data_IF_011534893699
#
_entry.id   IF_011534893699
#
_cell.length_a   1.000
_cell.length_b   1.000
_cell.length_c   1.000
_cell.angle_alpha   90.00
_cell.angle_beta   90.00
_cell.angle_gamma   90.00
#
_symmetry.space_group_name_H-M   'P 1'
#
loop_
_entity.id
_entity.type
_entity.pdbx_description
1 polymer ?
#
# COMPACT_ATOMS: atom_id res chain seq x y z
N UNK A 1 -22.16 3.19 3.93
CA UNK A 1 -20.51 2.44 4.73
C UNK A 1 -19.63 3.48 4.78
N UNK A 2 -18.54 3.25 5.60
CA UNK A 2 -17.43 4.55 5.87
C UNK A 2 -16.84 4.15 4.38
N UNK A 3 -16.17 5.21 3.42
CA UNK A 3 -14.99 4.61 2.47
C UNK A 3 -13.96 4.18 3.18
N UNK A 4 -13.31 3.35 2.22
CA UNK A 4 -11.71 2.62 2.96
C UNK A 4 -11.27 4.13 3.01
N UNK A 5 -10.83 5.13 2.78
CA UNK A 5 -10.09 6.21 3.20
C UNK A 5 -10.64 6.99 4.89
N UNK A 6 -12.05 6.61 4.68
CA UNK A 6 -12.74 7.05 6.25
C UNK A 6 -12.60 6.21 7.29
N UNK A 7 -12.56 4.70 6.62
CA UNK A 7 -11.71 3.53 7.50
C UNK A 7 -10.77 3.60 8.24
N UNK A 8 -9.79 4.47 7.73
CA UNK A 8 -8.57 4.49 7.71
C UNK A 8 -8.13 5.47 9.13
N UNK A 9 -9.44 6.86 8.69
CA UNK A 9 -9.13 7.75 9.70
C UNK A 9 -10.02 7.06 10.95
N UNK A 10 -10.91 6.67 11.03
CA UNK A 10 -11.81 6.03 12.23
C UNK A 10 -11.23 5.36 13.08
N UNK A 11 -10.57 4.27 12.76
CA UNK A 11 -9.86 3.10 12.74
C UNK A 11 -8.07 3.73 13.44
N UNK A 12 -7.85 5.18 12.96
CA UNK A 12 -6.80 5.90 13.97
C UNK A 12 -5.60 4.94 13.00
N UNK A 13 -5.71 4.64 11.74
CA UNK A 13 -4.56 4.15 11.32
C UNK A 13 -4.26 4.94 10.54
N UNK A 14 -4.06 6.15 10.17
CA UNK A 14 -3.65 7.16 9.52
C UNK A 14 -2.33 7.86 10.19
N UNK A 15 -0.43 7.61 9.67
CA UNK A 15 0.51 8.59 10.04
C UNK A 15 1.42 9.19 9.11
N UNK A 16 1.59 10.29 9.19
CA UNK A 16 2.11 11.11 8.62
C UNK A 16 1.09 11.18 7.03
N UNK A 17 -0.02 11.67 6.83
CA UNK A 17 -0.44 12.06 5.62
C UNK A 17 0.13 12.92 4.85
N UNK A 18 0.78 12.91 3.61
CA UNK A 18 1.10 13.74 2.59
C UNK A 18 -0.16 14.11 1.51
N UNK A 19 -1.10 12.95 1.54
CA UNK A 19 -2.44 13.28 1.16
C UNK A 19 -3.53 12.50 1.70
N UNK A 20 -4.92 13.61 1.50
CA UNK A 20 -5.85 12.24 1.68
C UNK A 20 -7.38 13.23 1.26
N UNK A 21 -8.05 12.64 0.38
CA UNK A 21 -9.22 13.27 0.04
C UNK A 21 -10.06 12.57 -1.65
N UNK A 22 -10.54 13.56 -2.17
CA UNK A 22 -11.37 12.98 -3.30
C UNK A 22 -10.31 13.37 -4.25
N UNK A 23 -10.21 12.68 -5.33
CA UNK A 23 -9.58 12.95 -6.69
C UNK A 23 -10.21 13.62 -7.64
N UNK A 24 -9.07 13.77 -8.85
CA UNK A 24 -9.39 14.51 -10.14
C UNK A 24 -10.54 13.64 -10.92
N UNK A 25 -10.34 12.03 -10.87
CA UNK A 25 -11.89 11.32 -11.23
C UNK A 25 -12.89 10.89 -10.36
N UNK A 26 -13.93 11.79 -10.60
CA UNK A 26 -15.05 11.72 -9.69
C UNK A 26 -15.39 10.57 -9.30
N UNK A 27 -15.70 10.10 -7.71
CA UNK A 27 -15.99 8.77 -7.00
C UNK A 27 -14.77 7.85 -7.06
N UNK A 28 -13.16 8.54 -7.06
CA UNK A 28 -12.54 8.06 -6.66
C UNK A 28 -12.04 8.95 -5.23
N UNK A 29 -11.76 8.48 -4.46
CA UNK A 29 -10.26 8.74 -3.18
C UNK A 29 -9.47 8.39 -3.13
N UNK A 30 -8.41 9.54 -2.43
CA UNK A 30 -6.86 9.24 -2.36
C UNK A 30 -6.29 8.91 -0.70
N UNK A 31 -5.33 8.27 -1.02
CA UNK A 31 -4.50 8.33 0.24
C UNK A 31 -3.21 8.34 0.17
N UNK A 32 -2.21 9.01 0.84
CA UNK A 32 -0.61 9.09 0.61
C UNK A 32 -0.29 8.98 1.60
N UNK A 33 0.94 8.75 2.35
CA UNK A 33 1.60 8.89 3.50
C UNK A 33 1.84 7.38 4.37
N UNK A 34 1.93 7.29 5.53
CA UNK A 34 2.40 5.50 6.33
C UNK A 34 0.98 5.41 6.99
N UNK A 35 0.61 4.23 6.92
CA UNK A 35 -0.26 3.49 7.49
C UNK A 35 -0.14 2.65 8.68
N UNK A 36 -0.66 2.77 10.02
CA UNK A 36 -0.47 1.73 11.00
C UNK A 36 -0.07 0.45 11.24
N UNK A 37 0.54 -0.07 11.37
CA UNK A 37 0.53 -1.91 11.73
C UNK A 37 0.61 -2.39 12.95
N UNK A 38 1.35 -1.64 13.87
CA UNK A 38 1.32 -1.62 15.34
C UNK A 38 1.30 -0.40 16.11
N UNK A 39 0.02 -0.12 16.86
CA UNK A 39 0.44 1.27 17.72
C UNK A 39 1.62 1.75 18.38
N UNK A 40 1.90 2.75 18.88
CA UNK A 40 2.92 3.24 19.88
C UNK A 40 2.41 2.69 21.07
N UNK A 41 3.38 2.89 22.44
CA UNK A 41 2.65 2.70 23.39
C UNK A 41 2.60 3.86 24.08
N UNK A 42 1.23 3.86 25.11
CA UNK A 42 0.68 4.87 25.58
C UNK A 42 1.30 5.37 26.92
N UNK A 43 2.44 6.18 27.01
CA UNK A 43 2.86 6.76 27.96
C UNK A 43 1.91 7.31 29.16
N UNK A 44 1.16 8.05 28.41
CA UNK A 44 -0.19 8.42 29.42
C UNK A 44 -1.23 8.78 28.59
N UNK A 45 -2.86 9.06 28.82
CA UNK A 45 -3.48 9.50 28.10
C UNK A 45 -3.27 10.32 26.82
N UNK A 46 -2.75 11.39 27.49
CA UNK A 46 -1.99 12.37 26.11
C UNK A 46 -0.79 12.46 25.57
N UNK A 47 0.00 11.08 25.96
CA UNK A 47 1.42 11.11 25.48
C UNK A 47 1.42 9.18 24.68
N UNK A 48 1.12 9.41 23.21
CA UNK A 48 1.42 8.08 22.98
C UNK A 48 2.85 8.28 21.93
N UNK A 49 3.66 7.07 22.44
CA UNK A 49 4.87 6.72 21.50
C UNK A 49 5.13 6.74 19.68
N UNK A 50 5.85 6.95 18.80
CA UNK A 50 5.21 6.45 17.87
C UNK A 50 5.00 4.86 16.77
N UNK A 51 4.20 4.43 16.16
CA UNK A 51 3.98 3.58 15.86
C UNK A 51 5.07 2.51 15.72
N UNK A 52 5.19 1.03 16.43
CA UNK A 52 6.24 0.39 16.28
C UNK A 52 6.11 -0.14 15.27
N UNK A 53 5.30 -0.95 14.00
CA UNK A 53 5.44 -1.08 12.82
C UNK A 53 4.84 -0.42 12.20
N UNK A 54 5.21 -0.39 10.59
CA UNK A 54 3.84 0.64 9.67
C UNK A 54 3.99 0.76 8.49
N UNK A 55 3.53 0.61 7.82
CA UNK A 55 3.43 0.29 5.95
C UNK A 55 4.06 1.92 5.95
N UNK A 56 5.08 2.13 5.17
CA UNK A 56 5.88 3.10 4.93
C UNK A 56 5.40 3.62 3.34
N UNK A 57 5.01 4.47 3.00
CA UNK A 57 5.34 5.51 1.81
C UNK A 57 3.86 5.18 0.33
N UNK A 58 2.78 4.69 1.78
CA UNK A 58 1.23 3.61 1.51
C UNK A 58 0.63 4.68 0.66
N UNK A 59 0.23 3.84 -0.42
CA UNK A 59 -0.78 4.73 -1.38
C UNK A 59 -1.74 4.23 -1.60
N UNK A 60 -2.93 4.27 -1.47
CA UNK A 60 -4.29 3.86 -1.78
C UNK A 60 -5.37 4.66 -2.42
N UNK A 61 -5.45 4.23 -3.82
CA UNK A 61 -6.85 4.53 -4.31
C UNK A 61 -8.19 3.62 -4.26
N UNK A 62 -9.38 4.40 -3.93
CA UNK A 62 -10.28 3.43 -3.37
C UNK A 62 -11.86 4.25 -4.10
N UNK A 63 -12.60 3.36 -4.02
CA UNK A 63 -14.22 4.11 -4.42
C UNK A 63 -14.57 3.98 -2.87
N UNK A 64 -16.27 4.13 -2.76
CA UNK A 64 -17.13 4.37 -1.43
C UNK A 64 -17.13 3.29 -0.93
N UNK A 65 -16.63 1.61 -1.17
CA UNK A 65 -16.55 0.57 -1.02
C UNK A 65 -15.23 -0.23 -0.78
N UNK A 66 -14.58 -0.33 -1.61
CA UNK A 66 -13.44 -0.68 -1.16
C UNK A 66 -12.25 0.06 -2.01
N UNK A 67 -10.74 -0.91 -2.11
CA UNK A 67 -9.65 -0.60 -2.32
C UNK A 67 -9.40 -1.05 -3.87
N UNK A 68 -8.71 0.33 -4.94
CA UNK A 68 -8.66 -0.60 -6.10
C UNK A 68 -7.43 -0.91 -6.25
N UNK A 69 -6.79 0.12 -5.45
CA UNK A 69 -4.78 0.16 -5.67
C UNK A 69 -4.57 -0.06 -3.66
N UNK A 70 -3.91 -1.00 -3.35
CA UNK A 70 -3.15 -0.74 -2.38
C UNK A 70 -1.91 -1.22 -2.31
N UNK A 71 -0.92 -0.07 -2.36
CA UNK A 71 0.33 -0.09 -2.42
C UNK A 71 1.20 0.76 -1.13
N UNK A 72 2.49 -0.67 -1.00
CA UNK A 72 3.32 0.41 0.45
C UNK A 72 4.35 -0.16 0.62
N UNK A 73 5.73 0.36 1.40
CA UNK A 73 6.15 -0.68 1.55
C UNK A 73 6.43 -0.99 3.38
N UNK A 74 6.97 -2.42 3.23
CA UNK A 74 6.65 -2.91 4.54
C UNK A 74 8.46 -3.45 4.97
N UNK A 75 8.85 -3.08 6.06
CA UNK A 75 10.17 -3.33 6.53
C UNK A 75 10.72 -5.07 6.39
N UNK A 76 9.67 -5.49 7.16
CA UNK A 76 9.75 -6.81 7.33
C UNK A 76 8.49 -7.62 7.36
N UNK A 77 8.59 -8.89 6.42
CA UNK A 77 7.59 -9.89 5.82
C UNK A 77 6.92 -10.29 7.06
N UNK A 78 7.30 -11.08 8.22
CA UNK A 78 7.01 -11.07 9.16
C UNK A 78 5.68 -10.50 9.90
N UNK A 79 5.43 -9.20 9.23
CA UNK A 79 4.35 -8.21 9.74
C UNK A 79 3.36 -8.21 9.22
N UNK A 80 3.31 -9.25 7.70
CA UNK A 80 2.35 -9.16 6.67
C UNK A 80 0.95 -9.75 7.18
N UNK A 81 0.74 -11.09 8.19
CA UNK A 81 -0.45 -11.15 8.35
C UNK A 81 -1.21 -10.35 9.40
N UNK A 82 -0.52 -9.87 9.90
CA UNK A 82 -0.83 -8.75 10.89
C UNK A 82 -1.24 -7.67 10.33
N UNK A 83 -0.77 -7.47 8.94
CA UNK A 83 -0.87 -6.00 8.20
C UNK A 83 -2.30 -6.09 7.76
N UNK A 84 -2.31 -7.94 7.37
CA UNK A 84 -3.39 -8.05 6.29
C UNK A 84 -4.72 -7.80 7.00
N UNK A 85 -4.82 -8.61 8.02
CA UNK A 85 -6.19 -8.25 9.07
C UNK A 85 -6.31 -7.52 9.20
N UNK A 86 -5.66 -6.15 9.67
CA UNK A 86 -5.55 -4.83 10.09
C UNK A 86 -6.61 -3.73 8.41
N UNK A 87 -6.31 -4.56 7.29
CA UNK A 87 -6.87 -4.15 6.24
C UNK A 87 -7.42 -4.57 5.23
N UNK A 88 -7.65 -6.03 5.84
CA UNK A 88 -8.40 -6.92 4.30
C UNK A 88 -9.50 -6.37 4.21
N UNK A 89 -10.39 -6.01 5.20
CA UNK A 89 -11.74 -5.02 5.02
C UNK A 89 -11.65 -4.25 3.78
N UNK A 90 -10.66 -3.25 3.59
CA UNK A 90 -10.35 -2.54 2.19
C UNK A 90 -10.57 -3.14 1.11
N UNK A 91 -10.12 -4.56 1.20
CA UNK A 91 -9.49 -4.84 -0.02
C UNK A 91 -10.94 -6.15 -0.73
N UNK A 92 -10.90 -6.24 -1.93
CA UNK A 92 -11.68 -6.92 -3.00
C UNK A 92 -10.46 -7.84 -3.83
N UNK A 93 -11.07 -9.28 -4.20
CA UNK A 93 -10.31 -10.05 -5.10
C UNK A 93 -9.58 -9.22 -6.32
N UNK A 94 -10.08 -7.49 -6.71
CA UNK A 94 -9.65 -7.12 -8.61
C UNK A 94 -8.91 -6.07 -7.48
N UNK A 95 -8.74 -5.66 -5.95
CA UNK A 95 -7.74 -4.57 -5.33
C UNK A 95 -6.14 -5.19 -5.87
N UNK A 96 -5.58 -4.34 -6.69
CA UNK A 96 -4.30 -4.32 -6.80
C UNK A 96 -3.14 -4.42 -6.02
N UNK A 97 -2.83 -4.87 -5.34
CA UNK A 97 -2.36 -5.03 -4.32
C UNK A 97 -0.63 -5.46 -4.45
N UNK A 98 0.39 -4.10 -4.09
CA UNK A 98 1.94 -4.54 -4.43
C UNK A 98 2.36 -3.98 -2.94
N UNK A 99 3.00 -5.09 -2.16
CA UNK A 99 4.25 -4.73 -1.21
C UNK A 99 5.67 -4.55 -1.79
N UNK A 100 6.00 -3.38 -1.27
CA UNK A 100 7.42 -3.29 -1.33
C UNK A 100 8.49 -3.68 -0.29
N UNK A 101 9.19 -4.99 -0.32
CA UNK A 101 9.58 -5.34 0.80
C UNK A 101 11.24 -5.69 1.39
N UNK A 102 11.84 -4.58 2.72
CA UNK A 102 12.96 -4.51 2.73
C UNK A 102 13.64 -5.79 2.61
N UNK A 103 13.48 -6.64 3.82
CA UNK A 103 14.17 -8.14 3.63
C UNK A 103 13.72 -8.95 2.61
N UNK A 104 12.84 -9.42 1.80
CA UNK A 104 12.33 -10.08 0.83
C UNK A 104 13.69 -10.18 -0.34
N UNK A 105 14.02 -11.59 -0.15
CA UNK A 105 15.47 -12.01 -1.41
C UNK A 105 14.88 -11.66 -2.43
N UNK A 106 13.97 -12.08 -2.82
CA UNK A 106 13.27 -12.30 -4.30
C UNK A 106 11.88 -12.08 -4.39
N UNK A 107 11.70 -11.16 -5.62
CA UNK A 107 9.99 -10.47 -6.17
C UNK A 107 9.13 -11.96 -5.95
N UNK A 108 7.98 -12.33 -5.09
CA UNK A 108 7.05 -13.32 -5.64
C UNK A 108 5.60 -12.65 -5.84
N UNK A 109 4.92 -13.41 -6.32
CA UNK A 109 3.35 -13.32 -6.10
C UNK A 109 2.50 -14.56 -5.48
N UNK A 110 1.88 -14.19 -4.60
CA UNK A 110 0.86 -15.61 -4.00
C UNK A 110 -0.50 -15.07 -3.76
N UNK A 111 -1.36 -15.98 -3.44
CA UNK A 111 -3.15 -15.19 -2.87
C UNK A 111 -2.67 -15.71 -1.63
N UNK A 112 -3.77 -14.97 -0.67
CA UNK A 112 -4.05 -15.00 0.11
C UNK A 112 -5.40 -14.83 1.21
N UNK A 113 -5.60 -15.25 1.42
CA UNK A 113 -7.45 -15.35 1.83
C UNK A 113 -8.10 -14.68 0.46
N UNK A 114 -7.89 -15.09 -0.55
CA UNK A 114 -8.28 -14.89 -2.02
C UNK A 114 -8.19 -13.66 -2.70
N UNK A 115 -6.75 -13.10 -2.24
CA UNK A 115 -6.29 -11.98 -2.60
C UNK A 115 -5.18 -12.05 -3.32
N UNK A 116 -4.87 -11.33 -4.39
CA UNK A 116 -3.95 -11.79 -4.98
C UNK A 116 -2.76 -10.69 -4.50
N UNK A 117 -1.81 -10.93 -3.62
CA UNK A 117 -0.51 -9.99 -3.48
C UNK A 117 0.88 -10.10 -4.11
N UNK A 118 1.18 -9.04 -4.67
CA UNK A 118 2.20 -8.87 -5.41
C UNK A 118 3.60 -8.53 -3.90
N UNK A 119 4.68 -9.04 -3.80
CA UNK A 119 5.52 -8.95 -3.05
C UNK A 119 7.23 -8.76 -3.58
N UNK A 120 6.89 -7.31 -3.63
CA UNK A 120 8.62 -6.98 -4.40
C UNK A 120 9.59 -6.65 -3.27
N UNK A 121 11.09 -6.97 -3.67
CA UNK A 121 12.27 -6.53 -2.89
C UNK A 121 12.15 -5.43 -3.67
N UNK A 122 12.44 -4.85 -2.00
CA UNK A 122 12.74 -3.37 -2.53
C UNK A 122 14.25 -2.78 -2.26
N UNK A 123 15.31 -2.84 -3.60
CA UNK A 123 16.45 -2.21 -3.57
C UNK A 123 16.57 -0.93 -3.96
N UNK A 124 17.26 -0.40 -3.16
CA UNK A 124 17.80 0.90 -2.84
C UNK A 124 16.62 2.02 -4.09
N UNK A 125 15.26 1.89 -3.99
CA UNK A 125 14.23 2.48 -4.58
C UNK A 125 13.15 3.38 -3.53
N UNK A 126 11.98 3.68 -3.87
CA UNK A 126 10.85 4.11 -3.13
C UNK A 126 9.41 3.39 -3.84
N UNK A 127 8.07 3.49 -2.81
CA UNK A 127 7.51 2.92 -3.50
C UNK A 127 6.52 3.70 -4.79
N UNK A 128 6.98 4.88 -4.46
CA UNK A 128 6.53 6.01 -5.74
C UNK A 128 7.36 5.80 -6.91
N UNK A 129 8.53 5.67 -6.79
CA UNK A 129 9.13 5.22 -8.13
C UNK A 129 8.98 4.53 -8.86
N UNK A 130 8.69 2.97 -7.99
CA UNK A 130 8.58 1.52 -8.47
C UNK A 130 6.74 1.69 -9.47
N UNK A 131 6.24 2.14 -8.31
CA UNK A 131 4.80 2.75 -9.38
C UNK A 131 4.74 3.06 -9.99
N UNK A 132 5.30 4.55 -10.59
CA UNK A 132 5.44 5.26 -11.93
C UNK A 132 5.97 4.44 -12.68
N UNK A 133 7.25 3.44 -12.50
CA UNK A 133 7.93 2.48 -13.34
C UNK A 133 7.05 1.79 -13.98
N UNK A 134 6.18 0.86 -12.96
CA UNK A 134 5.23 0.16 -13.21
C UNK A 134 3.84 0.43 -14.34
N UNK A 135 3.43 1.51 -13.66
CA UNK A 135 2.57 2.29 -14.73
C UNK A 135 2.91 3.20 -15.94
N UNK A 136 4.00 2.68 -16.11
CA UNK A 136 4.70 3.51 -17.30
C UNK A 136 4.66 4.75 -18.03
N UNK A 137 4.94 5.57 -16.60
CA UNK A 137 4.34 6.89 -16.04
C UNK A 137 6.18 7.54 -16.45
N UNK A 138 5.94 8.96 -17.27
CA UNK A 138 6.84 10.04 -17.69
C UNK A 138 6.90 10.54 -16.13
N UNK A 139 8.44 10.92 -15.21
CA UNK A 139 8.65 11.61 -13.79
C UNK A 139 8.30 13.29 -14.07
N UNK A 140 8.46 13.63 -15.30
CA UNK A 140 8.69 14.81 -15.93
C UNK A 140 7.18 15.06 -15.81
N UNK A 141 6.28 14.65 -16.52
CA UNK A 141 4.77 14.83 -16.98
C UNK A 141 4.15 14.84 -15.33
N UNK A 142 4.66 14.07 -14.26
CA UNK A 142 3.79 13.77 -13.10
C UNK A 142 4.30 14.93 -12.24
N UNK A 143 5.30 15.51 -12.82
CA UNK A 143 6.18 16.86 -12.09
C UNK A 143 5.07 18.26 -12.13
N UNK A 144 4.44 18.33 -13.41
CA UNK A 144 3.12 18.95 -13.85
C UNK A 144 2.09 19.05 -13.39
N UNK A 145 1.60 17.53 -12.87
CA UNK A 145 0.63 17.36 -12.08
C UNK A 145 0.16 17.72 -10.57
N UNK A 146 -0.66 17.57 -9.94
CA UNK A 146 -1.15 18.15 -8.64
C UNK A 146 -0.94 17.09 -7.85
N UNK A 147 -1.10 16.82 -6.63
CA UNK A 147 -1.16 15.44 -6.19
C UNK A 147 -2.29 14.18 -6.15
N UNK A 148 -3.67 15.35 -6.05
CA UNK A 148 -4.70 13.89 -6.80
C UNK A 148 -4.32 13.47 -8.02
N UNK A 149 -4.04 14.55 -9.07
CA UNK A 149 -3.76 13.31 -10.34
C UNK A 149 -2.90 13.20 -10.32
N UNK A 150 -1.43 13.03 -9.93
CA UNK A 150 -0.32 11.97 -9.91
C UNK A 150 -1.59 10.51 -9.38
N UNK A 151 -1.64 10.52 -8.34
CA UNK A 151 -2.64 9.50 -7.61
C UNK A 151 -3.67 8.61 -8.76
N UNK A 152 -4.29 9.40 -9.45
CA UNK A 152 -5.84 8.87 -10.56
C UNK A 152 -4.41 8.52 -12.12
N UNK A 153 -3.46 9.40 -12.22
CA UNK A 153 -2.44 8.33 -13.20
C UNK A 153 -1.94 7.47 -12.75
N UNK A 154 -1.21 7.50 -11.65
CA UNK A 154 -0.27 5.72 -11.19
C UNK A 154 -1.73 4.63 -11.17
N UNK A 155 -2.57 4.87 -10.75
CA UNK A 155 -3.74 4.07 -10.95
C UNK A 155 -3.99 3.80 -12.24
N UNK A 156 -4.35 4.88 -13.00
CA UNK A 156 -4.62 4.72 -14.53
C UNK A 156 -3.76 3.43 -15.58
N UNK A 157 -2.52 3.85 -14.62
CA UNK A 157 -0.87 3.46 -15.56
C UNK A 157 -1.16 1.90 -15.04
N UNK A 158 -1.67 1.60 -13.62
CA UNK A 158 -1.45 0.29 -13.33
C UNK A 158 -2.59 -1.13 -13.83
N UNK A 159 -3.44 0.16 -14.16
CA UNK A 159 -4.50 -1.13 -14.26
C UNK A 159 -4.45 -1.76 -15.70
N UNK A 160 -3.41 -1.16 -16.73
CA UNK A 160 -3.44 -1.69 -17.91
C UNK A 160 -1.55 -2.28 -18.49
N UNK A 161 -1.27 -2.02 -16.98
CA UNK A 161 -0.03 -2.88 -16.38
C UNK A 161 0.66 -4.05 -16.67
N UNK A 162 1.10 -4.68 -17.07
CA UNK A 162 1.32 -5.78 -16.47
C UNK A 162 2.46 -6.43 -15.20
N UNK A 163 1.69 -6.62 -14.09
CA UNK A 163 2.57 -7.04 -12.95
C UNK A 163 2.77 -8.34 -12.59
N UNK A 164 4.55 -8.89 -13.01
CA UNK A 164 4.87 -10.07 -12.68
C UNK A 164 5.97 -10.56 -11.82
N UNK A 165 6.05 -11.59 -10.83
CA UNK A 165 7.11 -12.53 -10.55
C UNK A 165 6.42 -13.66 -10.25
N UNK A 166 7.69 -14.37 -9.53
CA UNK A 166 7.50 -15.69 -9.56
C UNK A 166 6.29 -16.59 -8.61
N UNK A 167 5.27 -17.36 -9.08
CA UNK A 167 4.11 -17.97 -8.07
C UNK A 167 4.90 -18.48 -7.62
N UNK A 168 4.18 -17.85 -6.08
CA UNK A 168 4.50 -18.93 -4.78
C UNK A 168 3.24 -18.84 -3.75
N UNK A 169 3.69 -20.27 -2.66
CA UNK A 169 2.61 -20.07 -1.95
C UNK A 169 2.78 -19.06 -0.81
N UNK A 170 1.88 -18.61 -0.08
CA UNK A 170 2.49 -18.15 0.95
C UNK A 170 3.63 -18.79 2.15
N UNK A 171 3.67 -19.74 1.86
CA UNK A 171 4.80 -20.56 3.52
C UNK A 171 5.79 -20.21 2.31
N UNK A 172 6.06 -20.39 1.10
CA UNK A 172 7.24 -20.26 0.23
C UNK A 172 7.83 -19.12 0.39
N UNK A 173 6.36 -17.59 0.50
CA UNK A 173 7.16 -16.28 0.49
C UNK A 173 7.73 -16.26 1.83
N UNK A 174 7.28 -16.37 3.02
CA UNK A 174 7.49 -16.28 4.08
C UNK A 174 9.10 -17.12 4.15
N UNK A 175 9.65 -18.32 3.17
CA UNK A 175 10.80 -18.51 3.32
C UNK A 175 11.91 -17.79 2.84
N UNK A 176 11.34 -16.56 1.88
CA UNK A 176 11.94 -15.93 1.06
C UNK A 176 12.75 -14.73 1.59
N UNK A 177 12.16 -14.70 3.29
CA UNK A 177 12.80 -13.56 4.08
C UNK A 177 14.05 -13.81 4.52
N UNK A 178 15.18 -12.44 4.27
CA UNK A 178 16.10 -12.18 4.95
C UNK A 178 16.25 -12.83 6.74
N UNK A 179 16.49 -13.75 7.09
CA UNK A 179 17.11 -14.17 8.58
C UNK A 179 17.32 -13.02 9.78
#
# INVERSE_FOLDING_TARGET
>A
MATPIDYIEENKLQWQPSFKGSLKTAGRFGYRGDLIITQGEFLSPQKQLPPKVIFKQALVVADEKSAFLFAANLEDFANFEKAFELYKALLVPTTIVTLFVDNLISDCVFEYEGITVYAFALDESSVWNELISYADLDKKELKRMDADDKLDAIYDGLKVSTLYAAKKTYEEACALKMG
#
